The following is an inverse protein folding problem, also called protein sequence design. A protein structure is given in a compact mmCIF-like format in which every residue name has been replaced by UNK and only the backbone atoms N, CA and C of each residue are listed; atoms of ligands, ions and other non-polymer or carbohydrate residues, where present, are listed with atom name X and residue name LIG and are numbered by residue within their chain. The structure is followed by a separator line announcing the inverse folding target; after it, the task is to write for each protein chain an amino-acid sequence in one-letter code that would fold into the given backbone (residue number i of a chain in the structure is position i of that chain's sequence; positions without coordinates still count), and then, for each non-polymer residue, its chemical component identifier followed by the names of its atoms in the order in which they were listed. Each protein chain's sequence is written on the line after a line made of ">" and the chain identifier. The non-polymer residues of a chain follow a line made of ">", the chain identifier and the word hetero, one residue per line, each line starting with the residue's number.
data_IF_730724266854
#
_entry.id   IF_730724266854
#
_cell.length_a   1.000
_cell.length_b   1.000
_cell.length_c   1.000
_cell.angle_alpha   90.00
_cell.angle_beta   90.00
_cell.angle_gamma   90.00
#
_symmetry.space_group_name_H-M   'P 1'
#
loop_
_entity.id
_entity.type
_entity.pdbx_description
1 polymer ?
#
# COMPACT_ATOMS: atom_id res chain seq x y z
N UNK A 1 0.36 5.23 6.71
CA UNK A 1 1.58 3.87 5.54
C UNK A 1 0.10 3.80 4.52
N UNK A 2 0.88 4.31 3.11
CA UNK A 2 -0.15 3.39 1.86
C UNK A 2 0.45 2.08 1.93
N UNK A 3 -1.16 1.01 2.41
CA UNK A 3 -1.02 -0.41 2.19
C UNK A 3 -1.84 -0.76 0.31
N UNK A 4 -1.96 -1.96 0.51
CA UNK A 4 -2.36 -2.28 -0.96
C UNK A 4 -3.35 -1.96 -1.31
N UNK A 5 -4.28 -1.50 -0.74
CA UNK A 5 -5.22 -1.01 -1.69
C UNK A 5 -5.12 0.70 -2.02
N UNK A 6 -4.49 1.57 -1.00
CA UNK A 6 -3.96 2.83 -1.42
C UNK A 6 -2.78 2.95 -2.54
N UNK A 7 -1.78 1.63 -2.98
CA UNK A 7 -0.88 1.39 -3.77
C UNK A 7 -1.48 1.05 -5.02
N UNK A 8 -2.60 0.06 -4.78
CA UNK A 8 -3.27 -0.50 -6.04
C UNK A 8 -4.51 1.27 -6.66
N UNK A 9 -4.78 2.28 -5.99
CA UNK A 9 -5.36 2.87 -6.51
C UNK A 9 -3.97 4.14 -7.27
N UNK A 10 -3.44 4.35 -6.63
CA UNK A 10 -1.93 4.88 -7.33
C UNK A 10 -1.90 4.55 -8.20
N UNK A 11 -1.92 3.23 -8.16
CA UNK A 11 -1.26 2.53 -9.50
C UNK A 11 -2.08 2.33 -11.06
N UNK A 12 -3.69 2.43 -10.15
CA UNK A 12 -4.62 2.55 -11.29
C UNK A 12 -5.23 3.65 -11.75
N UNK A 13 -4.82 4.99 -11.43
CA UNK A 13 -4.92 5.85 -11.31
C UNK A 13 -3.41 6.70 -12.54
N UNK A 14 -2.15 6.13 -12.28
CA UNK A 14 -1.31 6.28 -12.83
C UNK A 14 -1.07 5.67 -14.06
N UNK A 15 -1.69 4.08 -14.41
CA UNK A 15 -2.16 3.48 -15.79
C UNK A 15 -3.07 3.75 -16.91
N UNK A 16 -3.92 4.95 -16.45
CA UNK A 16 -4.84 6.17 -17.33
C UNK A 16 -3.67 7.28 -17.87
N UNK A 17 -2.83 7.06 -17.33
CA UNK A 17 -1.93 9.02 -17.65
C UNK A 17 -0.96 8.22 -18.31
N UNK A 18 0.21 7.39 -17.62
CA UNK A 18 1.26 7.43 -18.26
C UNK A 18 1.89 6.50 -19.31
N UNK A 19 1.07 5.44 -19.68
CA UNK A 19 1.35 4.80 -20.73
C UNK A 19 1.37 5.58 -22.25
N UNK A 20 2.64 5.68 -23.09
CA UNK A 20 2.58 6.56 -23.84
C UNK A 20 3.58 7.56 -23.77
N UNK A 21 3.71 7.95 -22.14
CA UNK A 21 4.52 9.34 -21.97
C UNK A 21 6.10 8.81 -22.22
N UNK A 22 6.23 9.96 -22.83
CA UNK A 22 8.46 10.50 -22.87
C UNK A 22 9.19 10.77 -22.35
N UNK A 23 9.80 10.17 -21.26
CA UNK A 23 10.21 10.78 -20.03
C UNK A 23 11.73 12.10 -20.66
N UNK A 24 11.64 13.20 -20.29
CA UNK A 24 12.72 14.02 -21.18
C UNK A 24 13.48 14.18 -19.84
N UNK A 25 13.10 14.39 -17.99
CA UNK A 25 14.18 15.17 -17.50
C UNK A 25 13.53 14.20 -16.36
N UNK A 26 14.96 14.02 -15.35
CA UNK A 26 14.72 13.53 -14.01
C UNK A 26 15.31 14.62 -12.98
N UNK A 27 14.62 15.14 -11.96
CA UNK A 27 15.24 16.29 -10.93
C UNK A 27 15.01 15.33 -9.57
N UNK A 28 16.34 15.70 -9.07
CA UNK A 28 16.64 15.39 -7.68
C UNK A 28 16.58 16.18 -7.05
N UNK A 29 15.16 16.08 -5.56
CA UNK A 29 16.09 17.28 -4.61
C UNK A 29 16.47 17.17 -3.67
N UNK A 30 16.33 17.23 -2.42
CA UNK A 30 17.45 17.22 -1.69
C UNK A 30 17.58 16.02 -0.16
N UNK A 31 17.17 15.04 -1.40
CA UNK A 31 16.89 13.62 -0.86
C UNK A 31 18.05 12.60 -1.85
N UNK A 32 18.82 12.88 -2.24
CA UNK A 32 19.39 11.53 -2.93
C UNK A 32 19.31 9.92 -2.72
N UNK A 33 18.84 9.57 -1.87
CA UNK A 33 18.29 8.54 -1.25
C UNK A 33 17.02 8.08 -1.81
N UNK A 34 16.07 8.94 -2.20
CA UNK A 34 14.96 8.72 -2.68
C UNK A 34 15.46 8.72 -4.06
N UNK A 35 16.13 8.72 -4.83
CA UNK A 35 16.28 8.29 -6.21
C UNK A 35 18.04 7.98 -6.47
N UNK A 36 18.19 7.10 -5.99
CA UNK A 36 19.92 6.65 -5.61
C UNK A 36 20.44 5.83 -6.94
N UNK A 37 20.03 6.21 -8.42
CA UNK A 37 20.64 5.92 -9.40
C UNK A 37 21.79 7.08 -10.05
N UNK A 38 22.69 6.23 -10.74
CA UNK A 38 23.90 7.15 -11.20
C UNK A 38 23.28 7.83 -12.03
N UNK A 39 23.77 9.18 -12.62
CA UNK A 39 23.60 10.12 -13.74
C UNK A 39 23.46 9.49 -15.12
N UNK A 40 25.09 8.29 -15.29
CA UNK A 40 24.84 7.75 -16.55
C UNK A 40 23.81 6.33 -16.85
N UNK A 41 23.25 5.97 -15.90
CA UNK A 41 22.01 4.85 -15.81
C UNK A 41 20.97 5.87 -16.45
N UNK A 42 20.85 6.98 -15.23
CA UNK A 42 19.41 7.81 -15.63
C UNK A 42 19.39 8.19 -17.25
N UNK A 43 20.94 9.26 -17.44
CA UNK A 43 21.04 9.42 -19.46
C UNK A 43 20.53 8.17 -20.09
N UNK A 44 20.90 6.70 -19.93
CA UNK A 44 21.17 6.19 -20.96
C UNK A 44 19.72 5.22 -20.87
N UNK A 45 19.07 5.25 -20.14
CA UNK A 45 17.99 4.47 -19.84
C UNK A 45 16.30 4.59 -19.68
N UNK A 46 16.54 6.03 -18.92
CA UNK A 46 15.58 7.01 -18.49
C UNK A 46 15.33 7.78 -19.32
N UNK A 47 16.20 8.68 -19.95
CA UNK A 47 15.71 9.84 -20.93
C UNK A 47 15.01 9.32 -22.36
N UNK A 48 14.42 9.70 -22.84
CA UNK A 48 13.62 9.43 -24.16
C UNK A 48 13.00 8.00 -23.89
N UNK A 49 12.85 7.48 -23.36
CA UNK A 49 12.20 6.11 -22.54
C UNK A 49 11.01 6.30 -22.58
N UNK A 50 9.98 5.30 -23.26
CA UNK A 50 8.38 5.83 -22.94
C UNK A 50 7.98 4.64 -22.27
N UNK A 51 7.28 4.97 -21.19
CA UNK A 51 6.32 4.24 -20.27
C UNK A 51 5.46 2.96 -21.09
N UNK A 52 5.48 1.88 -20.75
CA UNK A 52 4.53 1.07 -21.35
C UNK A 52 3.30 0.29 -20.68
N UNK A 53 3.71 0.42 -19.21
CA UNK A 53 2.93 0.18 -18.87
C UNK A 53 3.08 0.50 -16.63
N UNK A 54 1.82 0.60 -16.10
CA UNK A 54 2.01 0.88 -14.52
C UNK A 54 1.56 -0.57 -13.62
N UNK A 55 2.18 -0.99 -13.01
CA UNK A 55 2.05 -2.48 -12.26
C UNK A 55 2.38 -2.38 -10.44
N UNK A 56 1.60 -3.46 -10.07
CA UNK A 56 1.98 -3.19 -8.75
C UNK A 56 2.72 -4.72 -8.12
N UNK A 57 3.15 -5.04 -7.17
CA UNK A 57 3.36 -6.09 -5.97
C UNK A 57 4.02 -5.76 -5.07
N UNK A 58 2.63 -5.94 -4.12
CA UNK A 58 2.51 -6.08 -2.24
C UNK A 58 2.51 -4.21 -2.44
N UNK A 59 2.98 -3.63 -1.80
CA UNK A 59 3.11 -2.53 -1.52
C UNK A 59 3.96 -1.14 -2.62
N UNK A 60 4.71 -2.19 -3.73
CA UNK A 60 5.50 -1.67 -4.41
C UNK A 60 4.87 -1.60 -5.61
N UNK A 61 5.00 -0.23 -6.32
CA UNK A 61 4.76 0.45 -7.46
C UNK A 61 5.90 0.14 -8.50
N UNK A 62 5.69 -0.02 -9.88
CA UNK A 62 6.23 -0.44 -11.09
C UNK A 62 5.47 0.29 -12.29
N UNK A 63 7.06 1.16 -12.58
CA UNK A 63 6.37 1.95 -14.12
C UNK A 63 7.32 1.66 -15.17
N UNK A 64 6.96 0.66 -15.78
CA UNK A 64 7.55 0.02 -16.91
C UNK A 64 8.03 0.50 -18.00
N UNK A 65 9.13 0.80 -18.46
CA UNK A 65 9.84 1.28 -20.01
C UNK A 65 10.13 0.72 -21.21
N UNK A 66 10.03 1.14 -22.45
CA UNK A 66 10.20 0.38 -23.68
C UNK A 66 12.37 -0.13 -23.64
N UNK A 67 12.51 1.07 -22.79
CA UNK A 67 14.21 0.53 -22.04
C UNK A 67 14.74 -1.07 -21.72
N UNK A 68 13.35 -1.83 -21.51
CA UNK A 68 13.34 -2.75 -20.65
C UNK A 68 13.91 -2.68 -19.24
N UNK A 69 13.96 -1.21 -18.48
CA UNK A 69 14.31 -0.79 -17.19
C UNK A 69 12.62 -0.15 -16.89
N UNK A 70 12.37 -0.35 -15.61
CA UNK A 70 11.37 -0.02 -14.69
C UNK A 70 11.87 0.86 -13.22
N UNK A 71 10.43 2.09 -13.19
CA UNK A 71 10.78 2.70 -12.30
C UNK A 71 10.45 2.35 -10.99
N UNK A 72 11.07 1.85 -10.10
CA UNK A 72 10.39 0.87 -9.02
C UNK A 72 10.15 1.65 -7.73
N UNK A 73 9.07 1.76 -7.14
CA UNK A 73 8.90 2.72 -6.40
C UNK A 73 8.05 2.22 -4.83
N UNK A 74 8.92 2.57 -4.16
CA UNK A 74 7.73 2.11 -2.63
C UNK A 74 7.74 3.19 -1.47
N UNK A 75 6.45 3.83 -1.41
CA UNK A 75 6.07 5.03 -1.00
C UNK A 75 6.29 5.34 0.75
N UNK A 76 6.14 3.66 1.35
CA UNK A 76 6.96 3.98 2.98
C UNK A 76 5.72 4.53 3.48
N UNK A 77 6.12 5.45 5.05
CA UNK A 77 5.08 5.38 5.09
C UNK A 77 4.14 7.26 4.73
N UNK A 78 4.91 7.58 4.01
CA UNK A 78 4.41 9.35 3.87
C UNK A 78 4.28 9.50 1.92
N UNK A 79 4.73 8.65 1.78
CA UNK A 79 5.29 8.53 0.17
C UNK A 79 4.00 9.33 -0.95
N UNK A 80 4.00 9.77 -1.65
CA UNK A 80 2.88 10.31 -2.63
C UNK A 80 3.25 9.80 -4.05
N UNK A 81 2.70 10.37 -4.77
CA UNK A 81 2.83 10.09 -6.42
C UNK A 81 1.76 11.27 -6.93
N UNK A 82 1.63 12.32 -7.72
CA UNK A 82 1.26 13.51 -8.00
C UNK A 82 1.35 13.25 -9.27
N UNK A 83 0.70 13.17 -10.24
CA UNK A 83 0.65 13.29 -11.86
C UNK A 83 0.42 14.91 -12.13
N UNK A 84 0.59 15.62 -12.59
CA UNK A 84 0.28 17.13 -13.85
C UNK A 84 0.13 17.47 -14.93
N UNK A 85 -0.60 17.61 -15.64
CA UNK A 85 -1.01 17.32 -16.99
C UNK A 85 -2.24 18.06 -17.53
N UNK A 86 -2.64 17.86 -18.68
CA UNK A 86 -3.84 17.86 -18.97
C UNK A 86 -4.79 17.63 -18.25
N UNK A 87 -4.31 16.27 -17.56
CA UNK A 87 -5.28 15.82 -16.61
C UNK A 87 -4.43 15.73 -15.68
N UNK A 88 -4.86 15.35 -14.06
CA UNK A 88 -4.25 15.57 -12.74
C UNK A 88 -4.57 14.33 -12.18
N UNK A 89 -3.59 13.81 -11.50
CA UNK A 89 -3.82 12.59 -10.39
C UNK A 89 -3.21 12.89 -9.14
N UNK A 90 -3.38 12.31 -7.73
CA UNK A 90 -2.81 12.31 -6.59
C UNK A 90 -3.01 11.22 -5.67
N UNK A 91 -2.16 10.42 -5.60
CA UNK A 91 -2.64 9.33 -4.51
C UNK A 91 -1.40 9.21 -3.63
N UNK A 92 -1.45 8.17 -2.65
CA UNK A 92 -0.19 7.89 -1.14
C UNK A 92 -0.80 8.67 0.04
N UNK A 93 0.11 8.92 0.93
CA UNK A 93 -0.41 9.66 2.17
C UNK A 93 -0.79 10.97 1.95
N UNK A 94 -2.09 10.67 2.26
CA UNK A 94 -3.04 12.44 2.71
C UNK A 94 -1.98 12.99 3.35
N UNK A 95 -2.09 14.46 2.36
CA UNK A 95 -2.07 15.70 3.32
C UNK A 95 -1.73 17.15 2.24
N UNK A 96 -1.77 18.02 2.21
CA UNK A 96 -1.67 19.21 1.43
C UNK A 96 -1.51 19.19 0.57
N UNK A 97 -0.34 18.46 0.22
CA UNK A 97 0.63 18.33 -1.03
C UNK A 97 -0.14 17.81 -2.54
N UNK A 98 -1.07 16.95 -1.87
CA UNK A 98 -1.89 16.09 -3.04
C UNK A 98 -2.57 17.37 -3.98
N UNK A 99 -3.61 18.56 -3.18
CA UNK A 99 -3.45 19.68 -3.93
C UNK A 99 -3.07 20.83 -4.33
N UNK A 100 -1.75 21.02 -3.28
CA UNK A 100 -1.06 22.19 -3.48
C UNK A 100 -0.31 22.64 -4.57
N UNK A 101 0.52 23.50 -4.68
CA UNK A 101 1.62 23.65 -5.40
C UNK A 101 2.39 22.68 -5.68
N UNK A 102 3.21 22.47 -6.46
CA UNK A 102 4.40 21.55 -6.72
C UNK A 102 5.85 22.36 -7.69
N UNK A 103 7.00 21.83 -7.68
CA UNK A 103 7.39 21.25 -6.43
C UNK A 103 7.25 21.96 -4.79
N UNK A 104 7.09 21.06 -3.91
CA UNK A 104 6.87 21.90 -2.43
C UNK A 104 8.54 20.88 -2.11
N UNK A 105 8.67 21.54 -0.35
CA UNK A 105 9.21 20.78 0.32
C UNK A 105 9.34 19.54 0.59
N UNK A 106 8.35 18.42 0.48
CA UNK A 106 7.73 17.23 0.43
C UNK A 106 8.70 16.90 -0.41
N UNK A 107 8.56 17.24 -2.04
CA UNK A 107 8.74 16.78 -3.20
C UNK A 107 10.57 16.25 -3.29
N UNK A 108 10.68 14.72 -3.88
CA UNK A 108 11.80 14.58 -3.64
C UNK A 108 12.55 14.20 -5.20
N UNK A 109 11.76 13.79 -6.02
CA UNK A 109 11.84 13.62 -7.22
C UNK A 109 10.39 13.88 -8.17
N UNK A 110 10.63 14.21 -9.61
CA UNK A 110 10.14 14.93 -10.34
C UNK A 110 10.64 14.46 -11.50
N UNK A 111 9.53 13.38 -12.25
CA UNK A 111 9.72 13.14 -13.54
C UNK A 111 9.21 14.09 -14.34
N UNK A 112 9.46 14.77 -15.44
CA UNK A 112 9.20 16.01 -16.90
C UNK A 112 8.89 14.73 -17.95
N UNK A 113 7.50 14.53 -18.55
CA UNK A 113 7.33 14.43 -19.70
C UNK A 113 7.33 15.20 -20.98
N UNK A 114 7.52 14.69 -22.32
CA UNK A 114 7.92 15.50 -23.26
C UNK A 114 6.48 16.25 -23.74
N UNK A 115 5.22 15.74 -23.29
CA UNK A 115 3.96 16.43 -23.44
C UNK A 115 3.79 17.89 -22.32
N UNK A 116 4.75 18.29 -21.78
CA UNK A 116 4.39 19.08 -20.94
C UNK A 116 4.00 18.86 -19.20
N UNK A 117 3.55 17.56 -19.21
CA UNK A 117 3.22 17.09 -17.73
C UNK A 117 4.22 16.58 -17.07
N UNK A 118 4.21 16.43 -15.93
CA UNK A 118 4.90 15.81 -14.60
C UNK A 118 4.41 15.33 -13.47
N UNK A 119 5.15 13.78 -13.20
CA UNK A 119 4.87 13.16 -11.78
C UNK A 119 5.99 13.70 -10.80
N UNK A 120 5.07 13.97 -10.06
CA UNK A 120 6.27 14.16 -8.37
C UNK A 120 6.14 12.71 -7.86
N UNK A 121 7.25 13.06 -6.93
CA UNK A 121 7.41 11.62 -5.75
C UNK A 121 7.51 12.84 -4.90
N UNK A 122 6.50 12.45 -3.61
CA UNK A 122 6.97 13.26 -2.10
C UNK A 122 6.62 12.36 -1.46
N UNK A 123 7.60 12.97 -0.24
CA UNK A 123 7.91 12.01 0.75
C UNK A 123 8.26 12.91 2.27
N UNK A 124 7.57 13.46 2.96
CA UNK A 124 8.14 13.95 4.30
C UNK A 124 8.78 13.48 4.90
N UNK A 125 8.63 12.03 5.26
CA UNK A 125 9.91 11.33 6.09
C UNK A 125 11.25 10.78 5.17
N UNK A 126 11.40 11.18 3.96
CA UNK A 126 12.25 10.74 3.48
C UNK A 126 12.95 8.95 3.23
N UNK A 127 11.78 8.57 4.03
CA UNK A 127 12.12 6.67 3.70
C UNK A 127 11.29 6.20 2.64
N UNK A 128 10.60 6.99 1.53
CA UNK A 128 10.38 6.28 0.42
C UNK A 128 11.43 6.51 -0.68
N UNK A 129 11.12 5.89 -1.87
CA UNK A 129 12.06 5.75 -2.67
C UNK A 129 11.82 5.14 -4.18
N UNK A 130 12.46 5.82 -5.18
CA UNK A 130 11.78 5.67 -6.61
C UNK A 130 13.41 4.95 -7.02
N UNK A 131 13.46 3.89 -7.63
CA UNK A 131 14.74 3.20 -8.02
C UNK A 131 14.79 2.81 -9.68
N UNK A 132 15.47 3.09 -10.56
CA UNK A 132 15.53 2.53 -12.15
C UNK A 132 16.54 1.31 -11.60
N UNK A 133 15.83 0.36 -12.73
CA UNK A 133 16.38 -0.63 -12.29
C UNK A 133 16.13 -1.76 -13.98
N UNK A 134 16.97 -2.76 -14.37
CA UNK A 134 16.45 -3.59 -15.38
C UNK A 134 15.01 -4.01 -14.96
N UNK A 135 14.21 -4.57 -15.48
CA UNK A 135 13.10 -4.69 -15.26
C UNK A 135 12.96 -6.42 -14.90
N UNK A 136 13.60 -7.39 -14.97
CA UNK A 136 13.60 -8.67 -15.24
C UNK A 136 14.50 -9.19 -13.62
N UNK A 137 15.78 -7.99 -13.47
CA UNK A 137 15.78 -7.68 -11.95
C UNK A 137 15.41 -7.78 -10.52
N UNK A 138 13.44 -7.24 -10.86
CA UNK A 138 12.64 -6.75 -9.73
C UNK A 138 12.71 -7.74 -8.92
N UNK A 139 12.45 -9.18 -9.59
CA UNK A 139 11.71 -10.55 -8.68
C UNK A 139 13.27 -10.77 -7.99
N UNK A 140 14.69 -10.17 -8.02
CA UNK A 140 15.88 -10.66 -7.72
C UNK A 140 15.94 -9.62 -6.45
N UNK A 141 15.39 -8.72 -5.91
CA UNK A 141 15.02 -7.78 -5.18
C UNK A 141 15.47 -8.04 -3.42
N UNK A 142 15.88 -8.12 -2.50
CA UNK A 142 15.53 -9.13 -1.29
C UNK A 142 14.55 -9.76 -0.68
N UNK A 143 13.69 -7.97 -0.62
CA UNK A 143 12.67 -7.88 -0.14
C UNK A 143 11.28 -8.92 -1.30
N UNK A 144 11.26 -8.12 -2.59
CA UNK A 144 10.93 -9.48 -3.59
C UNK A 144 10.23 -10.55 -3.14
N UNK A 145 11.59 -11.29 -2.81
CA UNK A 145 12.14 -12.82 -3.08
C UNK A 145 11.38 -12.89 -1.88
N UNK A 146 11.33 -12.74 -0.95
CA UNK A 146 10.49 -12.81 0.38
C UNK A 146 8.93 -13.01 0.60
N UNK A 147 8.76 -11.75 -0.32
CA UNK A 147 7.07 -11.45 -0.01
C UNK A 147 6.45 -12.61 -0.40
N UNK A 148 5.31 -12.14 0.07
CA UNK A 148 4.38 -13.93 0.63
C UNK A 148 3.42 -13.36 -0.82
N UNK A 149 2.46 -14.51 -0.79
CA UNK A 149 1.30 -14.43 -2.04
C UNK A 149 0.20 -12.77 -1.97
N UNK A 150 -0.43 -12.44 -3.12
CA UNK A 150 -0.96 -11.57 -3.95
C UNK A 150 -2.21 -12.14 -2.82
N UNK A 151 -3.07 -11.22 -1.60
CA UNK A 151 -4.30 -12.06 -1.59
C UNK A 151 -5.39 -11.73 -2.31
N UNK A 152 -5.15 -10.96 -3.23
CA UNK A 152 -6.28 -10.45 -4.37
C UNK A 152 -6.11 -11.41 -5.88
N UNK A 153 -4.89 -12.01 -5.72
CA UNK A 153 -4.72 -12.79 -7.23
C UNK A 153 -5.67 -13.51 -7.08
N UNK A 154 -6.52 -14.51 -8.28
CA UNK A 154 -7.11 -15.44 -8.06
C UNK A 154 -6.71 -17.05 -7.74
N UNK A 155 -5.69 -16.80 -7.87
CA UNK A 155 -4.52 -18.25 -7.81
C UNK A 155 -4.05 -18.50 -6.46
N UNK A 156 -4.62 -17.30 -5.34
CA UNK A 156 -3.98 -17.36 -4.15
C UNK A 156 -5.19 -18.22 -3.40
N UNK A 157 -5.22 -19.40 -2.87
CA UNK A 157 -6.00 -20.07 -1.73
C UNK A 157 -5.48 -19.50 -0.31
N UNK A 158 -6.89 -19.81 0.37
CA UNK A 158 -6.62 -20.00 1.87
C UNK A 158 -5.66 -20.99 2.40
N UNK A 159 -5.04 -22.08 1.57
CA UNK A 159 -4.36 -23.01 1.98
C UNK A 159 -3.27 -22.52 1.62
N UNK A 160 -2.90 -21.86 1.22
CA UNK A 160 -1.62 -20.83 1.39
C UNK A 160 -1.20 -19.66 1.93
N UNK A 161 -1.96 -19.39 2.58
CA UNK A 161 -1.41 -18.22 3.78
C UNK A 161 -1.33 -19.13 4.80
N UNK A 162 -2.83 -20.32 5.10
CA UNK A 162 -2.54 -21.22 6.23
C UNK A 162 -1.77 -21.82 6.23
N UNK A 163 -0.84 -22.54 5.60
CA UNK A 163 0.77 -22.92 5.28
C UNK A 163 1.76 -21.76 5.69
N UNK A 164 1.63 -20.53 5.32
CA UNK A 164 2.74 -19.65 6.04
C UNK A 164 1.91 -19.03 6.70
N UNK A 165 1.29 -18.39 7.52
CA UNK A 165 0.79 -18.47 8.97
C UNK A 165 1.40 -19.37 9.78
N UNK A 166 1.31 -20.55 9.38
CA UNK A 166 1.78 -21.63 10.26
C UNK A 166 3.06 -21.80 10.85
N UNK A 167 3.74 -21.11 9.88
CA UNK A 167 4.95 -21.44 10.12
C UNK A 167 5.80 -19.96 10.93
N UNK A 168 4.46 -19.00 11.73
CA UNK A 168 4.32 -18.07 13.29
C UNK A 168 3.99 -18.72 14.28
N UNK A 169 3.56 -20.15 14.55
CA UNK A 169 2.76 -20.80 15.23
C UNK A 169 2.97 -20.24 16.53
N UNK A 170 4.35 -19.65 17.46
CA UNK A 170 4.39 -19.16 18.23
C UNK A 170 3.83 -17.71 18.69
N UNK A 171 3.86 -17.10 17.43
CA UNK A 171 3.27 -15.46 17.57
C UNK A 171 2.08 -15.16 17.30
N UNK A 172 1.67 -14.52 18.25
CA UNK A 172 0.57 -13.49 17.96
C UNK A 172 -0.01 -13.47 16.37
N UNK A 173 -0.90 -13.64 16.34
CA UNK A 173 -1.75 -13.41 14.72
C UNK A 173 -1.51 -12.18 14.30
N UNK A 174 -1.68 -11.03 15.18
CA UNK A 174 -1.84 -9.99 14.80
C UNK A 174 -0.31 -9.64 13.60
N UNK A 175 1.09 -9.75 14.75
CA UNK A 175 2.47 -9.86 14.14
C UNK A 175 2.74 -10.67 12.92
N UNK A 176 2.25 -11.90 12.90
CA UNK A 176 2.21 -13.24 12.19
C UNK A 176 1.47 -12.85 11.02
N UNK A 177 0.13 -11.94 10.82
CA UNK A 177 -0.19 -11.43 9.96
C UNK A 177 -0.43 -10.53 8.88
N UNK A 178 0.82 -9.45 9.75
CA UNK A 178 0.83 -8.35 9.27
C UNK A 178 2.96 -8.47 8.91
N UNK A 179 3.39 -10.01 8.40
CA UNK A 179 4.53 -10.01 8.18
C UNK A 179 4.41 -10.46 6.82
N UNK A 180 5.05 -9.12 5.63
CA UNK A 180 4.97 -9.72 4.22
C UNK A 180 5.15 -11.00 3.23
N UNK A 181 5.72 -11.78 4.17
CA UNK A 181 6.28 -13.09 3.82
C UNK A 181 5.13 -13.98 4.30
N UNK A 182 4.24 -13.53 4.70
CA UNK A 182 3.06 -14.72 5.06
C UNK A 182 1.39 -14.42 3.86
N UNK A 183 1.42 -13.01 3.55
CA UNK A 183 0.46 -12.57 2.46
C UNK A 183 0.65 -10.90 2.37
N UNK A 184 1.02 -10.32 0.67
CA UNK A 184 1.11 -9.56 0.47
C UNK A 184 0.42 -8.06 1.15
N UNK A 185 0.97 -6.95 1.43
CA UNK A 185 0.21 -5.80 1.04
C UNK A 185 -0.55 -5.66 2.45
N UNK A 186 -0.95 -6.08 3.71
CA UNK A 186 -1.55 -6.54 4.68
C UNK A 186 -0.67 -5.38 5.56
N UNK A 187 -0.98 -3.89 5.68
CA UNK A 187 -0.81 -2.85 7.09
C UNK A 187 -1.56 -3.31 8.12
N UNK A 188 -1.81 -1.93 9.00
CA UNK A 188 -2.69 -2.29 10.31
C UNK A 188 -4.13 -1.78 10.29
N UNK A 189 -4.19 -1.06 8.79
CA UNK A 189 -5.47 -0.85 8.69
C UNK A 189 -6.39 -2.42 8.32
N UNK A 190 -6.37 -3.18 7.77
CA UNK A 190 -6.58 -4.30 7.18
C UNK A 190 -6.53 -5.55 8.03
N UNK A 191 -5.53 -5.34 8.73
CA UNK A 191 -4.95 -6.54 10.17
C UNK A 191 -5.88 -6.13 10.86
N UNK A 192 -7.03 -5.09 11.25
CA UNK A 192 -7.33 -4.72 12.71
C UNK A 192 -8.50 -4.83 12.00
N UNK A 193 -9.07 -4.62 10.78
CA UNK A 193 -10.65 -5.01 9.79
C UNK A 193 -11.02 -6.40 9.83
N UNK A 194 -9.74 -7.08 9.24
CA UNK A 194 -9.88 -8.62 9.06
C UNK A 194 -9.80 -9.77 10.10
N UNK A 195 -9.62 -9.26 11.06
CA UNK A 195 -9.07 -9.51 12.71
C UNK A 195 -10.54 -9.14 12.92
N UNK A 196 -11.39 -8.05 13.30
CA UNK A 196 -12.60 -7.83 13.34
C UNK A 196 -13.45 -8.66 13.03
N UNK A 197 -13.95 -8.77 11.79
CA UNK A 197 -14.37 -9.56 10.85
C UNK A 197 -14.61 -10.96 10.92
N UNK A 198 -13.33 -11.33 11.10
CA UNK A 198 -12.98 -12.71 11.31
C UNK A 198 -12.89 -13.44 12.87
N UNK A 199 -13.59 -12.48 13.75
CA UNK A 199 -13.64 -12.71 15.29
C UNK A 199 -12.49 -12.95 16.18
N UNK A 200 -11.22 -12.85 15.62
CA UNK A 200 -10.19 -13.42 16.13
C UNK A 200 -9.59 -12.35 16.81
N UNK A 201 -9.30 -12.23 18.18
CA UNK A 201 -8.26 -11.31 19.10
C UNK A 201 -6.75 -11.43 18.81
N UNK A 202 -6.50 -10.27 18.47
CA UNK A 202 -5.00 -10.20 17.77
C UNK A 202 -3.47 -10.24 18.31
N UNK A 203 -3.83 -10.48 19.76
CA UNK A 203 -3.33 -11.30 20.79
C UNK A 203 -2.86 -13.13 20.48
N UNK A 204 -4.31 -13.72 20.46
CA UNK A 204 -3.83 -15.17 20.40
C UNK A 204 -3.00 -15.43 19.47
N UNK A 205 -2.29 -16.78 19.91
CA UNK A 205 -0.96 -17.56 19.42
C UNK A 205 -1.60 -18.44 18.02
N UNK A 206 -1.23 -18.24 17.19
CA UNK A 206 -1.55 -18.19 15.45
C UNK A 206 -1.76 -20.00 16.31
N UNK A 207 -0.78 -20.38 16.57
CA UNK A 207 -1.46 -22.36 16.84
C UNK A 207 -2.89 -22.31 17.86
N UNK A 208 -3.38 -21.45 18.02
CA UNK A 208 -4.67 -21.71 19.42
C UNK A 208 -5.94 -21.10 18.13
N UNK A 209 -5.31 -21.07 17.07
CA UNK A 209 -6.76 -20.34 15.93
C UNK A 209 -6.74 -21.82 14.85
N UNK A 210 -7.93 -21.91 14.73
CA UNK A 210 -8.24 -23.20 13.96
C UNK A 210 -7.51 -22.56 12.54
N UNK A 211 -7.94 -23.81 11.58
CA UNK A 211 -7.70 -23.55 10.46
C UNK A 211 -9.19 -23.05 9.67
N UNK A 212 -10.19 -23.09 9.99
CA UNK A 212 -11.18 -22.50 9.72
C UNK A 212 -11.74 -20.98 9.61
N UNK A 213 -10.85 -20.47 11.00
CA UNK A 213 -10.69 -19.66 11.26
C UNK A 213 -10.10 -18.67 10.56
N UNK A 214 -8.56 -19.26 9.95
CA UNK A 214 -7.43 -18.58 9.37
C UNK A 214 -8.28 -18.83 7.84
N UNK A 215 -8.83 -19.53 7.60
CA UNK A 215 -9.62 -19.20 6.34
C UNK A 215 -10.41 -18.01 6.61
N UNK A 216 -11.40 -18.07 7.24
CA UNK A 216 -12.33 -17.09 7.25
C UNK A 216 -11.48 -15.63 7.72
N UNK A 217 -10.60 -15.39 8.21
CA UNK A 217 -9.64 -14.51 8.14
C UNK A 217 -8.81 -14.01 6.82
N UNK A 218 -9.20 -15.09 5.62
CA UNK A 218 -8.13 -14.94 4.48
C UNK A 218 -9.54 -14.34 3.92
N UNK A 219 -10.44 -15.00 3.93
CA UNK A 219 -11.65 -14.24 3.10
C UNK A 219 -12.65 -13.20 3.40
N UNK A 220 -12.09 -12.97 4.54
CA UNK A 220 -12.46 -11.31 5.22
C UNK A 220 -11.64 -10.47 4.64
N UNK A 221 -10.26 -10.76 5.00
CA UNK A 221 -9.00 -9.85 4.04
C UNK A 221 -9.38 -9.70 2.52
N UNK A 222 -9.73 -10.36 1.75
CA UNK A 222 -9.86 -10.01 0.30
C UNK A 222 -11.08 -9.30 0.12
N UNK A 223 -12.21 -9.25 1.04
CA UNK A 223 -13.44 -8.61 1.08
C UNK A 223 -13.09 -7.30 1.15
N UNK A 224 -12.41 -7.25 2.54
CA UNK A 224 -12.21 -5.63 3.22
C UNK A 224 -11.57 -4.85 2.04
N UNK A 225 -10.18 -5.95 1.22
CA UNK A 225 -9.27 -5.56 0.31
C UNK A 225 -10.04 -4.88 -0.76
N UNK A 226 -11.03 -5.25 -1.02
CA UNK A 226 -11.81 -4.85 -2.27
C UNK A 226 -12.46 -4.18 -2.30
N UNK A 227 -13.27 -4.28 -1.64
CA UNK A 227 -13.97 -2.55 -0.81
C UNK A 227 -13.55 -1.75 -1.05
N UNK A 228 -12.29 -1.68 -0.11
CA UNK A 228 -11.20 -0.51 -0.22
C UNK A 228 -10.45 0.29 -1.24
N UNK A 229 -10.43 -1.05 -2.11
CA UNK A 229 -9.72 -0.40 -3.70
C UNK A 229 -10.91 0.00 -4.02
N UNK A 230 -12.17 -0.32 -4.23
CA UNK A 230 -13.21 0.29 -4.90
C UNK A 230 -14.08 1.73 -4.34
N UNK A 231 -13.56 1.63 -2.76
CA UNK A 231 -13.39 3.11 -2.18
C UNK A 231 -12.58 3.97 -2.48
N UNK A 232 -11.52 3.65 -3.06
CA UNK A 232 -10.75 4.45 -3.60
C UNK A 232 -9.08 4.50 -2.53
N UNK A 233 -9.54 3.72 -1.54
CA UNK A 233 -8.54 3.40 -0.31
C UNK A 233 -8.71 3.60 0.83
N UNK A 234 -8.02 4.15 1.77
CA UNK A 234 -8.50 4.71 3.19
C UNK A 234 -8.19 6.03 3.63
N UNK A 235 -8.04 6.87 2.51
CA UNK A 235 -7.50 8.45 2.24
C UNK A 235 -8.66 9.16 3.11
N UNK A 236 -7.78 9.53 4.24
CA UNK A 236 -8.46 10.94 5.45
C UNK A 236 -8.14 11.95 4.45
N UNK A 237 -9.52 12.66 4.47
CA UNK A 237 -10.11 13.87 4.25
C UNK A 237 -9.51 14.61 2.49
N UNK A 238 -8.06 14.12 2.45
CA UNK A 238 -7.65 15.13 0.91
C UNK A 238 -7.35 14.29 -0.47
N UNK A 239 -7.65 12.68 -0.37
CA UNK A 239 -6.95 12.15 -1.82
C UNK A 239 -8.56 12.11 -2.41
N UNK A 240 -7.72 12.98 -3.43
CA UNK A 240 -9.30 13.25 -4.50
C UNK A 240 -8.65 12.17 -6.05
N UNK A 241 -9.39 11.08 -6.09
CA UNK A 241 -8.98 10.65 -7.78
C UNK A 241 -8.91 11.87 -9.07
N UNK A 242 -8.80 11.36 -10.15
CA UNK A 242 -8.74 12.14 -11.17
C UNK A 242 -10.08 12.39 -11.96
N UNK A 243 -11.05 12.15 -10.86
CA UNK A 243 -12.64 12.99 -11.13
C UNK A 243 -12.82 13.56 -10.18
N UNK A 244 -12.14 14.12 -9.07
CA UNK A 244 -12.49 14.98 -8.14
C UNK A 244 -13.06 13.76 -6.72
N UNK A 245 -12.95 12.73 -6.93
CA UNK A 245 -13.66 11.80 -5.93
C UNK A 245 -12.56 11.49 -4.40
N UNK A 246 -12.86 11.53 -3.41
CA UNK A 246 -12.36 11.21 -2.56
C UNK A 246 -12.38 9.84 -1.81
N UNK A 247 -11.33 9.17 -1.39
CA UNK A 247 -11.14 7.87 -1.32
C UNK A 247 -11.64 7.95 0.59
N UNK A 248 -12.72 6.93 0.13
CA UNK A 248 -13.40 7.07 1.75
C UNK A 248 -13.41 5.93 2.56
N UNK A 249 -13.01 4.91 2.12
CA UNK A 249 -13.02 3.39 3.39
C UNK A 249 -12.74 3.50 4.39
N UNK A 250 -12.91 4.48 4.95
CA UNK A 250 -12.63 4.79 6.83
C UNK A 250 -14.21 4.99 6.65
N UNK A 251 -14.74 5.80 6.31
CA UNK A 251 -16.60 5.53 6.33
C UNK A 251 -17.02 4.28 6.65
N UNK A 252 -16.15 3.73 6.22
CA UNK A 252 -17.08 1.71 6.41
C UNK A 252 -16.03 0.84 7.01
N UNK A 253 -14.95 1.52 8.05
CA UNK A 253 -14.38 0.70 8.78
C UNK A 253 -15.09 0.39 10.03
N UNK A 254 -14.76 -0.17 10.64
CA UNK A 254 -15.54 -1.55 11.55
C UNK A 254 -15.13 -1.01 13.11
N UNK A 255 -13.30 -1.22 13.19
CA UNK A 255 -12.63 -0.78 14.39
C UNK A 255 -11.99 0.09 13.99
N UNK A 256 -10.71 0.34 13.25
CA UNK A 256 -9.77 0.81 12.88
C UNK A 256 -10.14 2.46 13.07
N UNK A 257 -9.13 3.75 14.24
CA UNK A 257 -9.99 4.57 14.53
C UNK A 257 -11.55 5.08 14.78
N UNK A 258 -11.64 3.96 15.38
CA UNK A 258 -13.02 3.93 16.35
C UNK A 258 -13.48 3.91 17.53
N UNK A 259 -12.08 3.72 18.15
CA UNK A 259 -11.98 3.94 19.71
C UNK A 259 -13.09 4.93 20.38
N UNK A 260 -13.80 4.55 21.25
CA UNK A 260 -15.06 5.11 22.08
C UNK A 260 -16.38 4.96 21.51
N UNK A 261 -16.33 4.24 20.28
CA UNK A 261 -17.66 4.22 19.20
C UNK A 261 -17.87 2.83 19.78
N UNK A 262 -19.63 3.02 19.59
CA UNK A 262 -20.39 1.35 19.79
C UNK A 262 -19.85 0.52 18.41
N UNK A 263 -19.75 -0.97 19.11
CA UNK A 263 -19.44 -1.95 17.65
C UNK A 263 -20.52 -2.14 17.01
N UNK A 264 -20.15 -2.56 15.61
CA UNK A 264 -21.67 -2.54 14.67
C UNK A 264 -22.47 -3.59 14.82
N UNK A 265 -21.74 -4.72 15.74
CA UNK A 265 -22.64 -6.07 15.91
C UNK A 265 -22.63 -6.07 17.55
N UNK A 266 -21.94 -5.45 18.39
CA UNK A 266 -22.34 -5.03 19.80
C UNK A 266 -22.27 -3.49 19.94
N UNK A 267 -23.77 -3.34 20.10
CA UNK A 267 -24.05 -1.71 20.14
C UNK A 267 -23.81 -1.46 21.73
N UNK A 268 -23.70 -2.20 22.13
CA UNK A 268 -23.15 -1.66 24.20
C UNK A 268 -22.03 -1.99 24.59
N UNK A 269 -21.15 -2.39 23.38
CA UNK A 269 -19.65 -2.54 23.44
C UNK A 269 -18.80 -1.11 22.86
N UNK A 270 -18.21 -0.89 23.24
CA UNK A 270 -17.30 0.14 23.00
C UNK A 270 -15.95 -0.42 22.46
N UNK A 271 -15.62 0.15 21.07
CA UNK A 271 -14.24 -0.39 20.21
C UNK A 271 -13.25 0.64 21.29
N UNK A 272 -12.22 -0.55 21.66
CA UNK A 272 -11.44 -0.28 22.15
C UNK A 272 -10.18 -0.18 21.35
N UNK A 273 -8.78 0.64 22.43
CA UNK A 273 -7.35 0.88 21.71
C UNK A 273 -6.37 -0.17 22.57
N UNK A 274 -5.66 -1.02 21.91
CA UNK A 274 -4.53 -1.73 22.48
C UNK A 274 -3.22 -1.67 22.02
N UNK A 275 -1.95 -1.76 22.62
CA UNK A 275 -0.77 -1.96 22.11
C UNK A 275 -0.62 -3.60 21.62
N UNK A 276 -0.74 -4.10 20.72
CA UNK A 276 0.38 -5.20 20.18
C UNK A 276 1.24 -5.49 19.28
N UNK A 277 2.40 -6.23 19.96
CA UNK A 277 4.13 -6.35 19.30
C UNK A 277 4.25 -4.45 19.10
N UNK A 278 3.86 -3.72 20.03
CA UNK A 278 4.68 -2.23 19.39
C UNK A 278 3.60 -1.54 18.74
N UNK A 279 2.37 -1.83 18.15
CA UNK A 279 1.43 -1.62 17.43
C UNK A 279 0.12 -0.83 17.84
N UNK A 280 -0.69 0.05 17.35
CA UNK A 280 -1.88 0.43 18.23
C UNK A 280 -2.51 -0.36 17.53
N UNK A 281 -3.71 -0.93 17.89
CA UNK A 281 -4.88 -1.99 17.71
C UNK A 281 -5.68 -2.07 17.80
N UNK A 282 -6.80 -1.83 17.45
CA UNK A 282 -8.32 -1.27 17.23
C UNK A 282 -9.40 -3.26 17.60
N UNK A 283 -9.80 -3.09 18.09
CA UNK A 283 -10.67 -4.65 18.77
C UNK A 283 -12.14 -3.81 19.37
N UNK A 284 -13.44 -5.41 19.29
CA UNK A 284 -14.58 -5.37 20.01
C UNK A 284 -14.49 -6.22 21.04
N UNK A 285 -13.93 -6.11 22.35
CA UNK A 285 -13.69 -7.11 23.45
C UNK A 285 -14.81 -7.57 23.49
N UNK A 286 -16.29 -7.74 22.84
CA UNK A 286 -16.86 -8.94 22.84
C UNK A 286 -16.95 -9.99 21.74
N UNK A 287 -16.57 -9.06 20.36
CA UNK A 287 -16.59 -9.37 19.22
C UNK A 287 -15.31 -10.78 19.00
N UNK A 288 -13.84 -10.08 19.92
CA UNK A 288 -12.83 -10.83 19.73
C UNK A 288 -12.21 -11.17 21.16
N UNK A 289 -12.88 -12.15 21.83
CA UNK A 289 -11.96 -12.96 22.96
C UNK A 289 -10.54 -13.66 22.93
N UNK A 290 -10.12 -13.25 23.24
CA UNK A 290 -8.51 -13.99 23.76
C UNK A 290 -8.59 -15.59 24.09
N UNK A 291 -7.98 -16.32 22.71
CA UNK A 291 -7.95 -17.71 23.11
C UNK A 291 -6.55 -18.33 24.04
N UNK A 292 -6.18 -18.43 24.86
CA UNK A 292 -4.97 -19.02 25.49
C UNK A 292 -4.11 -19.94 25.31
#
# INVERSE_FOLDING_TARGET
>A
MPELPEVETVRRGLADLLPGQAVVRATVFDSPKSFPNSPTDVQQFLYGAHVTAVRRRAKVLMIDLDTRYSLVIHLKMTGQLIFRGANSFAGGHPNDSLIGELPDRSTRVQIDFADGSHLFFNDQRKFGWMKLMPTDEIENLPFMQKVGPEPLDKKTEAIDFIKRIRRRQNSMIKPAFLDQSVIAGVGNIYADEALWAAKIHPQTRVKNVSDDQLEDLFNELRQILQLSIDQGGSTDKNYVDAEGRKGNYLSFAHVFRREGQSCHRHPDQEIVKMKVAGRGTHICPACQVEIK
#
